data_IF_088391168039
#
_entry.id   IF_088391168039
#
_cell.length_a   1.000
_cell.length_b   1.000
_cell.length_c   1.000
_cell.angle_alpha   90.00
_cell.angle_beta   90.00
_cell.angle_gamma   90.00
#
_symmetry.space_group_name_H-M   'P 1'
#
loop_
_entity.id
_entity.type
_entity.pdbx_description
1 polymer ?
#
# COMPACT_ATOMS: atom_id res chain seq x y z
N UNK A 1 23.16 -8.82 -6.96
CA UNK A 1 21.57 -9.41 -7.11
C UNK A 1 20.67 -7.55 -6.23
N UNK A 2 20.54 -6.48 -7.59
CA UNK A 2 20.11 -5.36 -6.87
C UNK A 2 18.88 -5.18 -8.02
N UNK A 3 17.53 -5.47 -7.43
CA UNK A 3 16.66 -5.03 -8.00
C UNK A 3 15.56 -4.98 -7.08
N UNK A 4 15.25 -4.31 -6.34
CA UNK A 4 14.04 -3.93 -5.36
C UNK A 4 12.90 -3.43 -6.23
N UNK A 5 12.38 -4.20 -6.76
CA UNK A 5 10.81 -3.48 -7.69
C UNK A 5 9.93 -2.38 -7.17
N UNK A 6 10.25 -2.08 -5.95
CA UNK A 6 9.63 -0.82 -5.34
C UNK A 6 10.88 0.13 -4.71
N UNK A 7 10.40 1.45 -4.52
CA UNK A 7 9.05 2.02 -4.75
C UNK A 7 9.25 1.88 -6.69
N UNK A 8 7.59 1.83 -7.19
CA UNK A 8 7.20 1.93 -8.46
C UNK A 8 7.63 3.72 -8.82
N UNK A 9 7.18 4.38 -9.77
CA UNK A 9 7.68 5.28 -10.28
C UNK A 9 5.89 5.58 -10.04
N UNK A 10 5.18 6.44 -9.82
CA UNK A 10 4.40 7.05 -9.99
C UNK A 10 3.73 7.14 -11.39
N UNK A 11 2.72 6.78 -11.84
CA UNK A 11 2.44 7.05 -13.30
C UNK A 11 2.08 8.74 -13.48
N UNK A 12 2.56 9.16 -14.47
CA UNK A 12 2.12 10.21 -15.32
C UNK A 12 0.74 10.78 -14.88
N UNK A 13 -0.18 9.79 -15.32
CA UNK A 13 -1.20 10.46 -14.15
C UNK A 13 -1.42 10.32 -12.82
N UNK A 14 -2.19 11.05 -12.27
CA UNK A 14 -2.21 10.92 -10.37
C UNK A 14 -2.67 10.16 -9.53
N UNK A 15 -3.34 8.97 -10.64
CA UNK A 15 -3.70 7.63 -10.04
C UNK A 15 -3.04 6.62 -11.06
N UNK A 16 -3.21 5.46 -9.88
CA UNK A 16 -2.50 3.94 -10.87
C UNK A 16 -3.82 3.40 -10.37
N UNK A 17 -4.08 2.61 -11.36
CA UNK A 17 -5.55 2.00 -11.56
C UNK A 17 -5.57 0.49 -10.80
N UNK A 18 -3.67 0.46 -10.22
CA UNK A 18 -3.81 -1.02 -9.65
C UNK A 18 -3.94 -0.57 -7.66
N UNK A 19 -3.95 0.68 -7.57
CA UNK A 19 -3.76 0.99 -6.24
C UNK A 19 -5.49 1.10 -5.81
N UNK A 20 -6.08 0.62 -5.52
CA UNK A 20 -8.13 0.21 -5.33
C UNK A 20 -7.94 -0.22 -3.95
N UNK A 21 -9.14 0.25 -3.45
CA UNK A 21 -9.82 0.01 -2.23
C UNK A 21 -9.22 -2.03 -1.47
N UNK A 22 -9.24 -2.54 -3.09
CA UNK A 22 -9.72 -4.09 -2.55
C UNK A 22 -8.18 -4.49 -2.11
N UNK A 23 -7.03 -3.98 -3.04
CA UNK A 23 -5.76 -3.95 -2.49
C UNK A 23 -5.27 -3.92 -0.89
N UNK A 24 -5.77 -2.63 -0.43
CA UNK A 24 -5.97 -2.57 1.09
C UNK A 24 -6.54 -3.54 1.85
N UNK A 25 -7.30 -4.36 1.57
CA UNK A 25 -8.66 -4.95 2.00
C UNK A 25 -7.23 -6.31 1.93
N UNK A 26 -6.65 -6.62 1.07
CA UNK A 26 -6.35 -8.19 0.19
C UNK A 26 -4.87 -7.70 1.91
N UNK A 27 -4.11 -6.68 1.81
CA UNK A 27 -3.03 -6.49 2.63
C UNK A 27 -3.36 -6.87 4.36
N UNK A 28 -4.59 -5.95 4.78
CA UNK A 28 -4.86 -6.21 5.71
C UNK A 28 -5.03 -7.91 6.36
N UNK A 29 -5.77 -8.70 5.17
CA UNK A 29 -6.28 -9.61 5.59
C UNK A 29 -4.69 -10.44 5.75
N UNK A 30 -3.77 -10.51 4.90
CA UNK A 30 -2.64 -10.59 5.10
C UNK A 30 -2.31 -10.52 6.68
N UNK A 31 -1.63 -9.40 6.80
CA UNK A 31 -1.93 -8.75 8.56
C UNK A 31 -2.39 -9.67 9.86
N UNK A 32 -3.62 -9.94 9.01
CA UNK A 32 -4.56 -10.68 10.03
C UNK A 32 -4.17 -12.26 10.31
N UNK A 33 -3.87 -12.53 9.16
CA UNK A 33 -3.29 -14.24 9.03
C UNK A 33 -1.96 -14.28 10.03
N UNK A 34 -0.83 -13.07 9.69
CA UNK A 34 0.13 -13.33 10.46
C UNK A 34 -0.29 -12.56 12.33
N UNK A 35 -1.16 -12.61 12.75
CA UNK A 35 -1.02 -12.29 14.26
C UNK A 35 -1.18 -10.71 14.46
N UNK A 36 -1.40 -9.95 13.34
CA UNK A 36 -1.91 -8.24 13.44
C UNK A 36 -3.08 -8.23 13.74
N UNK A 37 -3.25 -7.07 14.74
CA UNK A 37 -4.66 -7.08 15.24
C UNK A 37 -5.66 -6.53 13.49
N UNK A 38 -7.27 -6.62 13.81
CA UNK A 38 -7.62 -5.82 12.79
C UNK A 38 -8.00 -4.74 12.87
N UNK A 39 -7.79 -3.76 11.67
CA UNK A 39 -7.57 -2.15 11.95
C UNK A 39 -9.00 -1.74 12.26
N UNK A 40 -9.33 -0.80 12.94
CA UNK A 40 -10.19 0.29 13.26
C UNK A 40 -10.23 1.69 13.16
N UNK A 41 -11.69 2.18 12.56
CA UNK A 41 -11.60 3.73 12.43
C UNK A 41 -10.72 3.72 11.58
N UNK A 42 -9.34 4.91 12.06
CA UNK A 42 -8.49 5.61 11.69
C UNK A 42 -7.14 4.66 11.09
N UNK A 43 -7.26 3.38 11.37
CA UNK A 43 -6.39 2.71 10.78
C UNK A 43 -6.43 2.05 9.60
N UNK A 44 -7.47 1.86 8.82
CA UNK A 44 -7.71 1.69 7.41
C UNK A 44 -7.28 2.79 6.81
N UNK A 45 -6.79 4.07 6.86
CA UNK A 45 -5.88 5.31 6.86
C UNK A 45 -4.68 4.93 6.79
N UNK A 46 -4.27 4.97 7.82
CA UNK A 46 -2.53 4.40 8.19
C UNK A 46 -2.40 3.62 7.28
N UNK A 47 -2.89 2.29 6.80
CA UNK A 47 -3.05 1.24 6.11
C UNK A 47 -2.42 1.80 4.66
N UNK A 48 -3.30 2.37 4.38
CA UNK A 48 -4.24 3.04 3.14
C UNK A 48 -2.18 3.90 2.87
N UNK A 49 -1.96 4.57 3.45
CA UNK A 49 -1.15 5.58 3.33
C UNK A 49 0.04 5.16 3.44
N UNK A 50 0.08 3.96 4.46
CA UNK A 50 1.72 3.03 4.17
C UNK A 50 1.88 2.29 3.23
N UNK A 51 0.86 1.90 2.67
CA UNK A 51 0.85 1.07 1.33
C UNK A 51 1.37 2.28 0.01
N UNK A 52 0.85 3.10 -0.11
CA UNK A 52 0.96 3.83 -0.71
C UNK A 52 2.59 4.43 -1.04
N UNK A 53 2.76 4.77 0.40
CA UNK A 53 4.47 5.31 0.54
C UNK A 53 5.20 3.99 0.09
N UNK A 54 4.86 2.92 0.88
CA UNK A 54 5.83 1.59 0.29
C UNK A 54 6.08 1.49 -0.93
N UNK A 55 4.64 1.61 -1.97
CA UNK A 55 4.28 1.32 -3.10
C UNK A 55 5.32 2.47 -4.25
N UNK A 56 4.68 3.61 -3.74
CA UNK A 56 5.37 4.93 -4.52
C UNK A 56 6.53 5.98 -4.00
N UNK A 57 7.44 6.38 -4.53
CA UNK A 57 8.08 7.21 -4.29
C UNK A 57 7.62 8.14 -4.81
N UNK A 58 7.43 9.56 -3.90
CA UNK A 58 7.79 10.91 -5.00
C UNK A 58 8.80 10.87 -5.05
N UNK A 59 8.76 10.56 -6.61
CA UNK A 59 9.59 11.60 -7.58
C UNK A 59 9.69 13.51 -6.39
N UNK A 60 10.56 13.63 -5.93
CA UNK A 60 10.61 14.75 -5.71
C UNK A 60 10.58 15.83 -6.28
#
# INVERSE_FOLDING_TARGET
MDKNNYPISLAESESDPRFTAGLIFEVIDVLERHGYPSPVGADYAEVHCGLFRLLYRSAG
#
